data_IF_442424581385
#
_entry.id   IF_442424581385
#
_cell.length_a   1.000
_cell.length_b   1.000
_cell.length_c   1.000
_cell.angle_alpha   90.00
_cell.angle_beta   90.00
_cell.angle_gamma   90.00
#
_symmetry.space_group_name_H-M   'P 1'
#
loop_
_entity.id
_entity.type
_entity.pdbx_description
1 polymer ?
#
# COMPACT_ATOMS: atom_id res chain seq x y z
N UNK A 1 3.75 5.01 -14.89
CA UNK A 1 2.97 5.51 -14.97
C UNK A 1 1.46 4.78 -14.15
N UNK A 2 0.95 5.41 -13.46
CA UNK A 2 -0.37 4.30 -12.49
C UNK A 2 -1.55 3.68 -13.10
N UNK A 3 -1.15 3.72 -14.34
CA UNK A 3 -1.76 2.92 -16.04
C UNK A 3 -1.19 1.40 -15.26
N UNK A 4 -0.09 1.30 -14.80
CA UNK A 4 0.14 -0.15 -14.42
C UNK A 4 -0.42 -0.94 -13.41
N UNK A 5 -1.39 -0.57 -12.63
CA UNK A 5 -2.36 -1.03 -11.28
C UNK A 5 -3.45 -1.84 -12.19
N UNK A 6 -3.95 -1.71 -13.35
CA UNK A 6 -4.75 -2.30 -14.48
C UNK A 6 -4.34 -3.16 -15.07
N UNK A 7 -2.62 -3.82 -15.10
CA UNK A 7 -2.14 -4.96 -15.28
C UNK A 7 -2.55 -6.19 -14.54
N UNK A 8 -1.80 -7.23 -14.65
CA UNK A 8 -1.85 -8.29 -13.67
C UNK A 8 -0.78 -8.78 -13.54
N UNK A 9 0.98 -8.61 -14.25
CA UNK A 9 1.76 -8.80 -15.06
C UNK A 9 2.60 -8.07 -13.77
N UNK A 10 3.72 -8.81 -13.16
CA UNK A 10 4.30 -8.01 -12.04
C UNK A 10 5.32 -6.66 -12.42
N UNK A 11 5.94 -7.08 -13.34
CA UNK A 11 6.79 -5.53 -14.32
C UNK A 11 5.97 -4.71 -14.26
N UNK A 12 4.55 -4.56 -14.37
CA UNK A 12 3.88 -3.21 -14.90
C UNK A 12 3.19 -2.77 -13.17
N UNK A 13 2.92 -4.05 -12.68
CA UNK A 13 2.45 -3.81 -11.30
C UNK A 13 2.86 -3.02 -10.23
N UNK A 14 4.44 -3.18 -9.87
CA UNK A 14 5.35 -3.00 -8.99
C UNK A 14 5.76 -1.54 -9.26
N UNK A 15 6.41 -1.03 -10.28
CA UNK A 15 6.37 0.37 -10.43
C UNK A 15 5.20 1.14 -10.37
N UNK A 16 3.94 0.78 -10.70
CA UNK A 16 2.73 1.62 -10.46
C UNK A 16 2.16 1.65 -9.14
N UNK A 17 2.45 0.54 -8.29
CA UNK A 17 2.35 0.26 -6.53
C UNK A 17 3.58 1.73 -6.21
N UNK A 18 4.63 1.34 -6.63
CA UNK A 18 6.14 2.83 -6.36
C UNK A 18 5.60 3.77 -6.40
N UNK A 19 4.72 4.26 -7.38
CA UNK A 19 4.08 5.52 -8.31
C UNK A 19 2.82 6.01 -7.27
N UNK A 20 2.66 5.10 -6.76
CA UNK A 20 1.19 5.57 -5.81
C UNK A 20 1.50 5.76 -4.45
N UNK A 21 2.60 5.50 -3.90
CA UNK A 21 2.90 5.58 -3.10
C UNK A 21 3.98 6.83 -2.54
N UNK A 22 4.22 7.09 -4.10
CA UNK A 22 5.16 8.95 -4.00
C UNK A 22 3.90 9.92 -4.12
N UNK A 23 2.58 9.58 -4.85
CA UNK A 23 1.81 10.16 -4.91
C UNK A 23 0.92 10.94 -4.07
N UNK A 24 0.95 9.47 -2.80
CA UNK A 24 0.45 9.53 -1.26
C UNK A 24 1.20 10.33 -0.27
N UNK A 25 2.11 10.62 -0.70
CA UNK A 25 3.23 11.69 -0.27
C UNK A 25 4.04 10.32 0.78
N UNK A 26 4.40 9.28 0.17
CA UNK A 26 5.09 8.70 0.91
C UNK A 26 6.60 9.04 0.21
N UNK A 27 8.02 8.33 1.29
CA UNK A 27 9.10 7.98 0.61
C UNK A 27 8.69 6.42 0.51
N UNK A 28 8.55 6.14 -1.26
CA UNK A 28 7.90 4.89 -1.90
C UNK A 28 8.90 4.38 -2.77
N UNK A 29 9.46 3.02 -2.74
CA UNK A 29 10.15 2.17 -3.29
C UNK A 29 10.23 0.55 -3.19
N UNK A 30 10.80 0.22 -4.60
CA UNK A 30 10.82 -1.46 -4.20
C UNK A 30 12.43 -1.45 -3.54
N UNK A 31 12.32 -2.06 -2.39
CA UNK A 31 12.92 -2.72 -2.00
C UNK A 31 14.40 -3.43 -2.74
N UNK A 32 15.84 -3.19 -2.36
CA UNK A 32 16.76 -3.80 -2.77
C UNK A 32 16.64 -5.64 -2.47
N UNK A 33 17.31 -6.09 -3.65
CA UNK A 33 17.57 -7.91 -3.34
C UNK A 33 15.90 -8.45 -4.04
N UNK A 34 16.59 -10.01 -3.02
CA UNK A 34 15.49 -11.34 -3.61
C UNK A 34 14.59 -11.11 -2.65
N UNK A 35 13.13 -11.92 -2.91
CA UNK A 35 12.31 -11.80 -1.65
C UNK A 35 11.58 -10.75 -1.00
N UNK A 36 12.17 -9.42 -1.49
CA UNK A 36 11.60 -8.45 -1.10
C UNK A 36 9.95 -7.85 -1.38
N UNK A 37 9.15 -7.13 -1.02
CA UNK A 37 7.98 -6.55 -1.51
C UNK A 37 8.16 -6.05 -2.46
N UNK A 38 7.01 -5.75 -3.47
CA UNK A 38 7.18 -5.36 -4.42
C UNK A 38 7.13 -3.62 -4.39
N UNK A 39 6.89 -3.33 -3.55
CA UNK A 39 7.01 -1.78 -3.15
C UNK A 39 6.77 -1.48 -1.27
N UNK A 40 7.41 -0.70 -0.87
CA UNK A 40 7.28 -0.41 0.56
C UNK A 40 7.02 1.52 0.44
N UNK A 41 6.26 1.78 1.17
CA UNK A 41 5.61 3.11 1.17
C UNK A 41 5.80 3.81 2.92
N UNK A 42 6.90 4.77 3.37
CA UNK A 42 7.26 4.87 4.24
C UNK A 42 6.46 6.54 4.92
N UNK A 43 6.39 6.92 5.89
CA UNK A 43 5.82 8.08 5.84
C UNK A 43 6.59 8.23 6.91
N UNK A 44 8.10 9.14 7.63
CA UNK A 44 8.84 9.21 7.89
C UNK A 44 8.92 8.03 9.25
N UNK A 45 8.84 8.14 10.47
CA UNK A 45 8.75 7.47 11.86
C UNK A 45 7.45 7.42 12.28
N UNK A 46 6.15 7.21 10.97
CA UNK A 46 4.72 7.61 11.88
C UNK A 46 3.85 6.42 11.07
N UNK A 47 4.28 5.91 9.69
CA UNK A 47 3.45 4.68 9.43
C UNK A 47 4.66 4.24 8.00
N UNK A 48 4.61 2.81 8.01
CA UNK A 48 4.71 1.98 6.93
C UNK A 48 3.83 1.09 6.59
N UNK A 49 4.34 0.95 4.98
CA UNK A 49 3.27 -0.58 4.65
C UNK A 49 4.55 -0.71 3.76
N UNK A 50 4.82 -2.12 4.04
CA UNK A 50 5.28 -2.91 2.89
C UNK A 50 3.92 -3.48 1.95
N UNK A 51 3.73 -3.49 0.51
CA UNK A 51 2.94 -3.66 -0.52
C UNK A 51 3.40 -5.00 -1.12
N UNK A 52 2.65 -5.98 -1.32
CA UNK A 52 2.97 -7.52 -2.11
C UNK A 52 1.89 -8.15 -3.13
N UNK A 53 2.04 -7.80 -3.83
CA UNK A 53 1.26 -8.16 -4.95
C UNK A 53 1.56 -9.70 -5.57
N UNK A 54 0.39 -10.25 -5.44
CA UNK A 54 -0.23 -11.72 -6.18
C UNK A 54 -1.24 -11.18 -7.28
N UNK A 55 -1.09 -10.26 -8.04
CA UNK A 55 -2.07 -10.57 -8.79
C UNK A 55 -1.71 -10.66 -10.18
N UNK A 56 -1.29 -11.95 -10.00
CA UNK A 56 -0.73 -13.04 -11.31
C UNK A 56 -1.86 -14.07 -10.97
N UNK A 57 -2.31 -14.55 -9.28
CA UNK A 57 -2.82 -15.29 -8.86
C UNK A 57 -4.46 -15.01 -9.65
N UNK A 58 -4.88 -16.04 -10.16
CA UNK A 58 -6.28 -16.01 -10.46
C UNK A 58 -7.18 -16.20 -8.98
N UNK A 59 -8.61 -15.87 -9.29
CA UNK A 59 -9.36 -15.23 -8.28
C UNK A 59 -9.44 -16.73 -7.58
N UNK A 60 -9.46 -17.51 -8.31
CA UNK A 60 -10.01 -19.18 -7.81
C UNK A 60 -8.84 -19.52 -6.95
N UNK A 61 -9.24 -20.50 -5.87
CA UNK A 61 -8.31 -20.67 -4.74
C UNK A 61 -8.14 -20.30 -3.80
N UNK A 62 -7.32 -20.62 -2.55
CA UNK A 62 -6.74 -20.10 -1.34
C UNK A 62 -5.32 -19.62 -1.50
N UNK A 63 -5.41 -18.47 -0.88
CA UNK A 63 -4.86 -17.99 -0.31
C UNK A 63 -3.61 -18.93 0.74
N UNK A 64 -2.26 -19.04 0.13
CA UNK A 64 -1.24 -20.46 0.93
C UNK A 64 -0.46 -20.02 2.20
N UNK A 65 -0.31 -20.45 3.11
CA UNK A 65 0.64 -20.25 4.43
C UNK A 65 1.76 -19.38 3.65
N UNK A 66 2.39 -20.24 2.66
CA UNK A 66 3.76 -19.53 2.12
C UNK A 66 3.64 -18.04 1.74
N UNK A 67 2.49 -17.60 1.62
CA UNK A 67 2.28 -15.95 1.08
C UNK A 67 1.85 -14.92 1.89
N UNK A 68 1.24 -15.59 3.11
CA UNK A 68 1.08 -14.99 4.10
C UNK A 68 2.29 -15.18 5.01
N UNK A 69 3.05 -15.97 5.37
CA UNK A 69 4.19 -15.88 6.03
C UNK A 69 5.53 -14.52 5.37
N UNK A 70 5.66 -14.63 3.95
CA UNK A 70 5.87 -13.96 2.95
C UNK A 70 5.70 -12.62 3.36
N UNK A 71 4.64 -12.27 3.26
CA UNK A 71 3.91 -11.14 3.68
C UNK A 71 4.26 -10.28 5.13
N UNK A 72 4.31 -11.49 5.88
CA UNK A 72 4.33 -10.87 7.49
C UNK A 72 5.74 -10.73 7.76
N UNK A 73 6.75 -10.98 7.05
CA UNK A 73 8.44 -10.97 6.61
C UNK A 73 8.95 -9.98 6.14
N UNK A 74 7.88 -9.10 5.62
CA UNK A 74 8.21 -7.65 4.36
C UNK A 74 8.98 -6.55 6.15
N UNK A 75 7.81 -6.56 7.04
CA UNK A 75 7.78 -5.38 7.85
C UNK A 75 9.56 -5.69 9.05
N UNK A 76 10.01 -6.34 8.91
CA UNK A 76 11.30 -6.95 9.63
C UNK A 76 12.31 -6.63 8.61
N UNK A 77 11.95 -7.25 7.17
CA UNK A 77 13.20 -6.76 6.30
C UNK A 77 13.25 -5.17 6.01
N UNK A 78 11.79 -4.41 5.99
CA UNK A 78 12.52 -3.29 6.21
C UNK A 78 12.72 -2.42 7.23
N UNK A 79 12.56 -2.94 8.48
CA UNK A 79 13.26 -2.48 9.82
C UNK A 79 15.13 -2.47 9.66
N UNK A 80 14.96 -3.95 9.22
CA UNK A 80 16.89 -4.43 9.14
C UNK A 80 17.29 -3.09 7.89
N UNK A 81 17.11 -3.24 6.63
CA UNK A 81 17.00 -2.22 5.94
C UNK A 81 17.37 -0.85 6.46
N UNK A 82 16.60 -0.15 6.92
CA UNK A 82 16.45 1.20 7.69
C UNK A 82 17.19 1.11 9.05
N UNK A 83 17.62 0.23 9.61
CA UNK A 83 18.44 0.28 10.97
C UNK A 83 17.11 0.50 11.86
N UNK A 84 16.05 0.67 12.05
CA UNK A 84 14.97 1.04 13.34
C UNK A 84 13.67 0.65 12.72
N UNK A 85 13.29 0.17 13.99
CA UNK A 85 12.03 -0.52 14.32
C UNK A 85 10.83 0.48 13.55
N UNK A 86 9.86 -0.69 13.12
CA UNK A 86 8.88 0.09 12.39
C UNK A 86 7.94 0.60 12.98
N UNK A 87 7.09 1.95 13.13
CA UNK A 87 6.10 2.80 13.59
C UNK A 87 5.18 1.74 14.10
N UNK A 88 4.31 2.11 15.38
CA UNK A 88 3.38 0.61 15.62
C UNK A 88 2.03 0.77 14.33
N UNK A 89 2.18 1.50 13.94
CA UNK A 89 0.42 1.66 13.27
C UNK A 89 1.08 1.07 11.45
N UNK A 90 2.31 0.42 11.31
CA UNK A 90 2.68 -0.15 10.26
C UNK A 90 2.39 -1.02 10.01
N UNK A 91 2.03 -1.75 8.74
CA UNK A 91 1.48 -3.25 8.30
C UNK A 91 1.74 -3.97 6.85
N UNK A 92 1.92 -5.16 6.85
CA UNK A 92 2.13 -5.51 5.86
C UNK A 92 0.84 -5.96 4.76
N UNK A 93 0.60 -5.62 3.64
CA UNK A 93 -0.41 -5.24 2.61
C UNK A 93 -0.36 -6.32 1.64
N UNK A 94 -1.05 -7.73 1.64
CA UNK A 94 -1.10 -8.48 0.95
C UNK A 94 -2.41 -7.92 0.03
N UNK A 95 -1.49 -8.13 -1.68
CA UNK A 95 -2.86 -7.36 -2.76
C UNK A 95 -2.91 -9.09 -3.36
N UNK A 96 -4.33 -9.27 -3.56
CA UNK A 96 -4.71 -10.68 -4.12
C UNK A 96 -6.37 -10.81 -4.59
N UNK A 97 -6.51 -11.20 -6.00
CA UNK A 97 -7.94 -10.96 -6.21
C UNK A 97 -8.65 -12.15 -5.61
N UNK A 98 -7.77 -13.80 -4.77
CA UNK A 98 -8.15 -13.93 -3.85
C UNK A 98 -8.98 -14.09 -2.59
N UNK A 99 -10.28 -14.35 -2.39
CA UNK A 99 -10.60 -13.89 -1.10
C UNK A 99 -10.93 -15.27 0.11
N UNK A 100 -10.77 -16.56 -0.32
CA UNK A 100 -10.26 -17.33 0.29
C UNK A 100 -9.22 -17.52 0.73
N UNK A 101 -9.34 -17.68 2.29
CA UNK A 101 -8.04 -17.82 3.31
C UNK A 101 -8.07 -19.61 3.86
N UNK A 102 -7.07 -20.54 3.68
CA UNK A 102 -7.10 -21.49 4.85
C UNK A 102 -7.29 -21.16 6.34
N UNK A 103 -7.56 -22.25 7.18
CA UNK A 103 -7.02 -22.27 8.80
C UNK A 103 -5.40 -21.81 8.92
N UNK A 104 -4.96 -22.59 8.03
CA UNK A 104 -3.26 -22.81 8.55
C UNK A 104 -2.92 -21.50 8.05
N UNK A 105 -3.62 -20.84 6.83
CA UNK A 105 -2.70 -19.64 6.48
C UNK A 105 -2.78 -18.54 7.21
N UNK A 106 -4.67 -18.48 7.83
CA UNK A 106 -4.75 -17.55 9.08
C UNK A 106 -3.77 -17.41 10.13
N UNK A 107 -3.98 -18.66 10.70
CA UNK A 107 -3.12 -19.07 12.25
C UNK A 107 -1.45 -18.69 11.72
N UNK A 108 -0.53 -19.22 10.84
CA UNK A 108 0.43 -18.41 10.69
C UNK A 108 0.90 -17.00 10.09
N UNK A 109 -0.34 -16.16 10.86
CA UNK A 109 -0.04 -14.95 9.94
C UNK A 109 0.17 -13.86 11.49
N UNK A 110 1.01 -12.81 10.70
CA UNK A 110 1.29 -11.60 11.87
C UNK A 110 0.08 -11.03 11.70
N UNK A 111 -0.03 -10.41 12.94
CA UNK A 111 -1.52 -9.44 13.23
C UNK A 111 -1.42 -8.40 12.49
N UNK A 112 -0.12 -8.25 11.69
CA UNK A 112 0.27 -6.38 11.01
C UNK A 112 -0.22 -6.55 9.64
N UNK A 113 -0.66 -8.23 8.87
CA UNK A 113 -0.78 -8.81 7.74
C UNK A 113 -1.95 -8.26 7.44
N UNK A 114 -2.52 -7.57 6.31
CA UNK A 114 -3.73 -7.79 6.28
C UNK A 114 -3.94 -8.18 4.58
N UNK A 115 -5.13 -8.50 3.99
CA UNK A 115 -5.52 -8.86 2.79
C UNK A 115 -6.66 -7.71 1.96
N UNK A 116 -6.07 -7.40 0.86
CA UNK A 116 -7.01 -6.69 -0.03
C UNK A 116 -6.95 -7.25 -1.36
N UNK A 117 -8.26 -6.90 -1.99
CA UNK A 117 -8.73 -7.07 -3.53
C UNK A 117 -7.79 -6.20 -4.41
N UNK A 118 -7.22 -6.44 -5.34
CA UNK A 118 -6.26 -5.24 -6.55
C UNK A 118 -7.47 -4.07 -6.42
N UNK A 119 -8.73 -4.17 -6.45
CA UNK A 119 -9.48 -3.00 -6.87
C UNK A 119 -9.56 -2.26 -5.76
N UNK A 120 -9.44 -2.49 -4.74
CA UNK A 120 -9.06 -1.83 -3.32
C UNK A 120 -7.86 -0.37 -3.15
N UNK A 121 -6.90 -1.00 -4.31
CA UNK A 121 -5.65 -0.27 -4.79
C UNK A 121 -5.86 0.68 -5.79
N UNK A 122 -6.91 0.29 -7.16
CA UNK A 122 -6.84 0.66 -8.40
C UNK A 122 -7.89 2.10 -7.78
N UNK A 123 -9.08 1.92 -6.80
CA UNK A 123 -9.70 2.77 -6.27
C UNK A 123 -8.72 3.98 -5.56
N UNK A 124 -7.69 3.45 -4.27
CA UNK A 124 -6.78 4.42 -3.97
C UNK A 124 -6.05 5.62 -5.55
N UNK A 125 -5.78 4.67 -5.81
CA UNK A 125 -4.95 5.19 -7.13
C UNK A 125 -6.08 6.40 -7.94
N UNK A 126 -7.07 5.79 -8.16
CA UNK A 126 -8.26 6.90 -8.62
C UNK A 126 -8.58 8.29 -7.74
N UNK A 127 -8.50 7.71 -6.58
CA UNK A 127 -8.69 8.86 -5.48
C UNK A 127 -7.87 9.88 -5.54
N UNK A 128 -6.65 9.25 -5.50
CA UNK A 128 -4.89 10.17 -5.40
C UNK A 128 -4.97 11.17 -6.81
N UNK A 129 -5.66 10.21 -8.23
CA UNK A 129 -5.57 10.90 -9.35
C UNK A 129 -6.24 11.98 -9.12
N UNK A 130 -7.32 11.73 -8.80
CA UNK A 130 -8.73 12.94 -8.81
C UNK A 130 -8.28 13.92 -7.21
N UNK A 131 -7.11 13.81 -6.39
CA UNK A 131 -7.05 14.53 -5.81
C UNK A 131 -5.72 15.63 -6.02
N UNK A 132 -4.71 15.29 -6.69
CA UNK A 132 -4.16 15.68 -7.72
C UNK A 132 -4.92 16.85 -8.96
N UNK A 133 -5.39 16.45 -9.76
CA UNK A 133 -6.19 16.96 -10.11
C UNK A 133 -6.56 18.34 -9.84
N UNK A 134 -7.48 18.39 -8.66
CA UNK A 134 -7.82 19.05 -7.96
C UNK A 134 -6.94 19.95 -7.34
N UNK A 135 -5.95 19.72 -7.04
CA UNK A 135 -4.92 20.36 -6.12
C UNK A 135 -4.15 21.15 -7.24
N UNK A 136 -3.82 20.95 -8.12
CA UNK A 136 -3.17 21.50 -9.58
C UNK A 136 -4.03 22.62 -9.97
N UNK A 137 -5.34 22.51 -10.07
CA UNK A 137 -6.73 23.63 -10.69
C UNK A 137 -6.36 24.56 -9.41
N UNK A 138 -6.68 24.03 -8.29
CA UNK A 138 -7.24 25.13 -7.08
C UNK A 138 -5.73 25.96 -6.97
N UNK A 139 -4.16 25.09 -6.85
CA UNK A 139 -3.32 25.76 -6.23
C UNK A 139 -2.92 26.56 -6.91
N UNK A 140 -2.90 27.63 -7.95
CA UNK A 140 -2.55 29.23 -7.93
C UNK A 140 -3.02 30.24 -7.02
N UNK A 141 -2.24 31.12 -7.01
CA UNK A 141 -2.58 31.97 -6.15
C UNK A 141 -2.04 31.64 -4.00
N UNK A 142 -1.96 30.24 -4.27
CA UNK A 142 -2.16 29.80 -2.79
C UNK A 142 0.11 29.65 -2.65
N UNK A 143 0.05 30.17 -1.22
CA UNK A 143 1.37 29.70 -0.86
C UNK A 143 2.05 29.53 0.70
N UNK A 144 2.72 28.45 0.79
CA UNK A 144 2.93 28.27 2.08
C UNK A 144 2.01 27.51 2.76
N UNK A 145 1.70 28.27 3.98
CA UNK A 145 0.47 27.84 4.95
C UNK A 145 -0.67 27.03 4.14
N UNK A 146 -1.17 28.25 3.20
CA UNK A 146 -2.25 27.92 2.63
C UNK A 146 -2.56 26.99 1.81
N UNK A 147 -1.43 26.73 0.68
CA UNK A 147 -1.39 25.58 0.33
C UNK A 147 -0.93 24.05 1.15
N UNK A 148 -0.58 23.97 2.53
CA UNK A 148 -0.62 23.32 3.25
C UNK A 148 -1.90 22.40 3.54
N UNK A 149 -2.59 23.94 3.91
CA UNK A 149 -4.27 23.79 4.01
C UNK A 149 -4.67 22.98 3.02
N UNK A 150 -4.92 23.61 1.61
CA UNK A 150 -5.78 23.24 0.59
C UNK A 150 -5.09 21.23 0.44
N UNK A 151 -4.05 21.41 0.24
CA UNK A 151 -3.23 19.96 0.40
C UNK A 151 -4.22 19.01 1.28
N UNK A 152 -3.65 19.27 2.49
CA UNK A 152 -4.44 18.33 3.89
C UNK A 152 -5.90 18.44 3.55
N UNK A 153 -6.69 19.44 3.12
CA UNK A 153 -8.17 19.36 2.84
C UNK A 153 -8.50 18.75 1.67
N UNK A 154 -8.27 18.76 0.45
CA UNK A 154 -8.33 18.11 -0.67
C UNK A 154 -7.42 16.57 -0.73
N UNK A 155 -6.65 16.22 -0.15
CA UNK A 155 -6.28 14.56 0.37
C UNK A 155 -7.77 13.99 1.23
N UNK A 156 -7.89 14.88 2.39
CA UNK A 156 -8.84 14.15 3.31
C UNK A 156 -10.01 14.18 2.34
N UNK A 157 -10.15 14.71 1.61
CA UNK A 157 -11.85 14.67 1.00
C UNK A 157 -12.00 13.25 -0.02
N UNK A 158 -10.78 13.41 -0.43
CA UNK A 158 -10.56 12.31 -1.35
C UNK A 158 -10.20 10.97 -0.24
N UNK A 159 -9.92 11.13 0.63
CA UNK A 159 -9.43 9.91 1.59
C UNK A 159 -8.19 9.22 1.28
N UNK A 160 -7.19 10.35 0.70
CA UNK A 160 -6.03 9.99 0.54
C UNK A 160 -4.88 10.34 1.30
N UNK A 161 -4.96 10.67 2.73
CA UNK A 161 -4.18 10.95 3.74
C UNK A 161 -3.43 9.52 4.21
N UNK A 162 -2.08 9.60 4.72
CA UNK A 162 -1.64 8.35 5.11
C UNK A 162 -2.05 7.53 5.85
N UNK A 163 -2.83 8.02 7.25
CA UNK A 163 -3.69 7.57 7.96
C UNK A 163 -4.76 6.77 7.06
N UNK A 164 -5.41 7.27 6.17
CA UNK A 164 -6.67 7.01 5.61
C UNK A 164 -6.67 5.87 4.35
N UNK A 165 -4.87 6.18 3.78
CA UNK A 165 -4.74 4.99 2.80
C UNK A 165 -4.43 3.94 3.90
N UNK A 166 -4.03 3.54 4.77
CA UNK A 166 -3.71 2.12 5.69
C UNK A 166 -4.87 2.21 6.00
N UNK A 167 -6.12 2.71 6.23
CA UNK A 167 -7.10 2.25 7.22
C UNK A 167 -7.93 2.01 5.82
N UNK A 168 -7.79 2.32 4.12
CA UNK A 168 -8.45 1.84 3.28
C UNK A 168 -7.65 0.42 3.12
N UNK A 169 -6.11 0.32 3.05
CA UNK A 169 -5.53 -0.88 3.05
C UNK A 169 -5.15 -1.98 4.03
N UNK A 170 -6.02 -1.59 5.34
CA UNK A 170 -5.71 -2.67 6.44
C UNK A 170 -7.81 -3.13 6.97
N UNK A 171 -8.52 -3.19 6.11
CA UNK A 171 -9.89 -3.84 6.47
C UNK A 171 -9.78 -5.01 6.68
N UNK A 172 -9.20 -5.75 5.97
CA UNK A 172 -9.36 -7.12 6.46
C UNK A 172 -7.88 -7.89 6.61
N UNK A 173 -7.96 -7.88 8.26
CA UNK A 173 -6.57 -8.95 9.16
C UNK A 173 -6.96 -10.12 8.49
N UNK A 174 -5.46 -10.78 8.09
CA UNK A 174 -5.61 -11.80 7.78
C UNK A 174 -5.98 -12.84 9.20
N UNK A 175 -5.34 -12.81 10.03
CA UNK A 175 -5.08 -13.37 11.51
C UNK A 175 -6.54 -12.47 12.15
N UNK A 176 -7.83 -13.21 12.75
CA UNK A 176 -8.52 -13.13 13.10
C UNK A 176 -8.12 -13.06 14.73
#
# INVERSE_FOLDING_TARGET
MITGLAAVEAPKVEPALTQLGLLLGADASKPPGDARCDSAWCWDKRIWLTIEAKTEHGANGEIQVKDVRQAGSQLRSLEADRGVDAPEASASIMVSPRTKMSPDASAAAESHVHLVHPDAVRDLAADAESAWNELLTRMPGHSGPELQTLIRRTFSEYRVLPTQARERLTVFPVRE
#
